data_IF_814354821557
#
_entry.id   IF_814354821557
#
_cell.length_a   1.000
_cell.length_b   1.000
_cell.length_c   1.000
_cell.angle_alpha   90.00
_cell.angle_beta   90.00
_cell.angle_gamma   90.00
#
_symmetry.space_group_name_H-M   'P 1'
#
loop_
_entity.id
_entity.type
_entity.pdbx_description
1 polymer ?
#
# COMPACT_ATOMS: atom_id res chain seq x y z
N UNK A 1 -15.93 -35.44 -14.71
CA UNK A 1 -15.85 -33.69 -15.00
C UNK A 1 -15.18 -33.18 -13.84
N UNK A 2 -14.11 -32.43 -14.84
CA UNK A 2 -13.23 -31.57 -13.92
C UNK A 2 -13.98 -30.71 -13.26
N UNK A 3 -13.51 -30.48 -11.36
CA UNK A 3 -14.36 -29.66 -10.96
C UNK A 3 -13.78 -28.28 -11.53
N UNK A 4 -14.73 -27.39 -11.90
CA UNK A 4 -14.25 -25.95 -11.85
C UNK A 4 -13.98 -25.57 -10.67
N UNK A 5 -12.51 -25.52 -10.73
CA UNK A 5 -12.32 -24.91 -9.12
C UNK A 5 -12.42 -23.52 -9.79
N UNK A 6 -12.52 -22.51 -8.86
CA UNK A 6 -11.86 -20.86 -9.20
C UNK A 6 -10.56 -20.94 -9.53
N UNK A 7 -9.96 -20.29 -10.14
CA UNK A 7 -8.95 -20.24 -10.84
C UNK A 7 -8.12 -19.15 -9.87
N UNK A 8 -8.51 -18.58 -9.15
CA UNK A 8 -8.21 -18.18 -7.86
C UNK A 8 -7.74 -18.78 -6.66
N UNK A 9 -7.94 -20.03 -6.61
CA UNK A 9 -7.45 -21.28 -5.97
C UNK A 9 -5.73 -20.89 -5.75
N UNK A 10 -5.30 -21.04 -7.01
CA UNK A 10 -3.46 -20.77 -7.45
C UNK A 10 -3.27 -19.66 -5.73
N UNK A 11 -4.08 -18.77 -5.82
CA UNK A 11 -3.38 -17.71 -4.78
C UNK A 11 -4.08 -18.05 -3.59
N UNK A 12 -3.74 -19.31 -3.12
CA UNK A 12 -4.58 -20.23 -1.80
C UNK A 12 -3.11 -19.15 -0.29
N UNK A 13 -1.80 -19.45 -1.19
CA UNK A 13 -0.67 -19.55 -0.36
C UNK A 13 -0.20 -17.92 0.12
N UNK A 14 -0.79 -17.06 -0.88
CA UNK A 14 -0.77 -15.58 -0.90
C UNK A 14 -2.03 -15.11 -0.73
N UNK A 15 -2.60 -14.71 0.08
CA UNK A 15 -4.07 -14.08 0.36
C UNK A 15 -3.70 -12.76 -0.28
N UNK A 16 -3.17 -11.69 0.13
CA UNK A 16 -2.91 -10.30 -0.02
C UNK A 16 -2.75 -10.36 -1.52
N UNK A 17 -2.06 -11.34 -2.44
CA UNK A 17 -1.96 -11.19 -3.80
C UNK A 17 -3.09 -11.29 -4.78
N UNK A 18 -3.61 -12.60 -4.26
CA UNK A 18 -5.22 -12.80 -4.63
C UNK A 18 -5.76 -11.59 -4.56
N UNK A 19 -5.93 -10.96 -3.38
CA UNK A 19 -6.72 -9.64 -3.39
C UNK A 19 -6.61 -8.70 -4.11
N UNK A 20 -5.30 -8.33 -4.43
CA UNK A 20 -4.64 -7.60 -5.39
C UNK A 20 -5.14 -7.43 -6.92
N UNK A 21 -4.75 -8.56 -7.16
CA UNK A 21 -5.35 -9.39 -8.23
C UNK A 21 -6.48 -9.26 -9.13
N UNK A 22 -7.21 -9.53 -7.82
CA UNK A 22 -9.01 -9.59 -7.65
C UNK A 22 -9.38 -7.70 -8.12
N UNK A 23 -8.88 -7.49 -7.23
CA UNK A 23 -8.98 -5.72 -7.30
C UNK A 23 -8.56 -5.08 -8.65
N UNK A 24 -7.20 -5.45 -9.33
CA UNK A 24 -7.08 -5.38 -10.55
C UNK A 24 -8.02 -5.44 -11.80
N UNK A 25 -8.38 -7.00 -11.81
CA UNK A 25 -9.07 -7.77 -12.76
C UNK A 25 -10.64 -6.95 -12.28
N UNK A 26 -11.08 -6.19 -11.27
CA UNK A 26 -12.63 -5.75 -11.38
C UNK A 26 -12.24 -4.82 -11.99
N UNK A 27 -10.91 -3.44 -11.50
CA UNK A 27 -10.98 -2.48 -12.35
C UNK A 27 -10.53 -2.32 -13.52
N UNK A 28 -10.28 -3.24 -14.52
CA UNK A 28 -10.04 -3.60 -16.18
C UNK A 28 -11.20 -4.20 -16.30
N UNK A 29 -12.06 -4.80 -15.69
CA UNK A 29 -13.46 -4.90 -15.97
C UNK A 29 -14.46 -3.76 -16.24
N UNK A 30 -14.01 -3.29 -15.33
CA UNK A 30 -14.90 -1.54 -15.01
C UNK A 30 -14.38 -1.04 -16.24
N UNK A 31 -13.34 -0.90 -16.64
CA UNK A 31 -12.85 -0.06 -18.05
C UNK A 31 -13.72 -0.84 -19.12
N UNK A 32 -14.47 -2.00 -19.35
CA UNK A 32 -15.11 -2.23 -20.81
C UNK A 32 -14.11 -3.48 -21.00
N UNK A 33 -12.85 -3.85 -19.99
CA UNK A 33 -11.89 -4.93 -20.46
C UNK A 33 -12.33 -6.27 -20.26
N UNK A 34 -11.92 -7.50 -21.00
CA UNK A 34 -12.07 -8.62 -20.52
C UNK A 34 -10.96 -9.23 -20.25
N UNK A 35 -10.96 -9.85 -19.34
CA UNK A 35 -9.78 -10.34 -17.81
C UNK A 35 -10.37 -11.22 -17.69
N UNK A 36 -9.09 -12.51 -18.06
CA UNK A 36 -8.97 -14.33 -17.17
C UNK A 36 -7.80 -14.50 -16.48
N UNK A 37 -7.84 -14.80 -15.45
CA UNK A 37 -6.18 -15.28 -14.72
C UNK A 37 -6.14 -16.77 -15.55
N UNK A 38 -5.27 -16.52 -16.12
CA UNK A 38 -4.51 -18.05 -17.02
C UNK A 38 -3.98 -19.35 -16.05
N UNK A 39 -2.82 -18.23 -14.59
CA UNK A 39 -2.03 -19.27 -13.66
C UNK A 39 -1.57 -18.40 -12.85
N UNK A 40 -0.12 -19.04 -12.51
CA UNK A 40 0.99 -18.68 -11.59
C UNK A 40 2.31 -18.79 -12.10
N UNK A 41 2.93 -18.09 -12.91
CA UNK A 41 4.27 -18.87 -13.27
C UNK A 41 4.97 -19.12 -12.11
N UNK A 42 5.16 -18.51 -11.21
CA UNK A 42 5.89 -19.24 -9.75
C UNK A 42 5.53 -20.28 -9.37
N UNK A 43 4.55 -20.75 -9.19
CA UNK A 43 3.50 -21.89 -8.49
C UNK A 43 4.19 -23.00 -9.73
N UNK A 44 3.94 -22.58 -11.24
CA UNK A 44 3.60 -23.54 -12.27
C UNK A 44 4.05 -23.86 -12.59
N UNK A 45 5.58 -23.45 -12.50
CA UNK A 45 7.15 -23.86 -13.13
C UNK A 45 6.61 -24.82 -14.56
N UNK A 46 6.97 -25.78 -14.53
CA UNK A 46 6.80 -26.98 -15.37
C UNK A 46 5.73 -26.71 -16.20
N UNK A 47 4.73 -26.03 -16.34
CA UNK A 47 3.85 -25.76 -17.20
C UNK A 47 4.01 -24.59 -17.89
N UNK A 48 4.72 -23.55 -17.40
CA UNK A 48 5.45 -22.69 -18.23
C UNK A 48 6.69 -22.41 -18.84
N UNK A 49 7.69 -23.76 -18.32
CA UNK A 49 8.52 -24.62 -19.09
C UNK A 49 7.87 -24.87 -20.57
N UNK A 50 7.20 -25.83 -20.42
CA UNK A 50 6.69 -25.98 -21.71
C UNK A 50 5.69 -25.23 -22.88
N UNK A 51 5.16 -24.56 -21.85
CA UNK A 51 4.31 -23.50 -22.67
C UNK A 51 5.42 -22.38 -23.91
N UNK A 52 6.54 -21.93 -23.02
CA UNK A 52 7.59 -20.85 -23.24
C UNK A 52 8.71 -21.64 -23.62
N UNK A 53 8.99 -22.73 -24.04
CA UNK A 53 10.46 -23.53 -24.67
C UNK A 53 11.34 -23.20 -23.50
N UNK A 54 11.32 -22.33 -22.21
CA UNK A 54 12.19 -21.63 -21.37
C UNK A 54 12.63 -22.92 -20.00
N UNK A 55 13.79 -22.59 -19.61
CA UNK A 55 14.52 -22.59 -18.49
C UNK A 55 13.95 -22.87 -17.15
N UNK A 56 13.43 -23.73 -16.58
CA UNK A 56 13.03 -23.67 -14.91
C UNK A 56 13.58 -22.59 -13.98
N UNK A 57 12.51 -21.90 -13.86
CA UNK A 57 12.78 -20.64 -12.58
C UNK A 57 13.36 -19.07 -13.70
N UNK A 58 13.26 -19.25 -14.87
CA UNK A 58 13.31 -18.20 -16.17
C UNK A 58 12.39 -16.91 -15.29
N UNK A 59 10.97 -18.16 -16.02
CA UNK A 59 9.64 -17.05 -15.64
C UNK A 59 9.57 -17.63 -14.11
N UNK A 60 9.30 -16.35 -13.34
CA UNK A 60 8.85 -16.34 -12.03
C UNK A 60 8.00 -15.37 -11.35
N UNK A 61 6.96 -14.77 -12.37
CA UNK A 61 6.04 -13.75 -11.75
C UNK A 61 4.63 -14.11 -10.99
N UNK A 62 3.89 -13.32 -10.58
CA UNK A 62 3.05 -13.80 -9.47
C UNK A 62 1.50 -14.15 -10.38
N UNK A 63 1.30 -13.62 -11.42
CA UNK A 63 0.35 -13.83 -12.30
C UNK A 63 0.52 -14.16 -13.61
N UNK A 64 -0.50 -14.46 -14.44
CA UNK A 64 -0.60 -14.48 -15.95
C UNK A 64 -1.81 -14.22 -15.78
N UNK A 65 -2.19 -12.74 -16.35
CA UNK A 65 -4.00 -12.46 -16.74
C UNK A 65 -3.72 -11.94 -18.76
N UNK A 66 -4.66 -12.68 -19.03
CA UNK A 66 -5.05 -12.61 -20.43
C UNK A 66 -5.74 -11.27 -20.67
N UNK A 67 -5.77 -10.26 -20.88
CA UNK A 67 -6.72 -8.94 -21.15
C UNK A 67 -6.69 -8.44 -22.46
N UNK A 68 -7.86 -8.51 -23.04
CA UNK A 68 -8.41 -8.42 -24.51
C UNK A 68 -8.28 -9.33 -25.07
N UNK A 69 -7.46 -10.73 -24.91
CA UNK A 69 -6.47 -11.62 -25.75
C UNK A 69 -5.17 -11.42 -25.85
N UNK A 70 -4.81 -10.43 -25.01
CA UNK A 70 -3.59 -10.14 -24.94
C UNK A 70 -2.63 -10.79 -23.36
N UNK A 71 -1.55 -11.59 -23.51
CA UNK A 71 -1.07 -11.99 -22.31
C UNK A 71 -0.29 -10.96 -21.92
N UNK A 72 -0.60 -10.96 -20.67
CA UNK A 72 -0.12 -10.13 -19.02
C UNK A 72 0.97 -11.62 -18.47
N UNK A 73 1.89 -10.95 -18.00
CA UNK A 73 2.76 -11.20 -16.70
C UNK A 73 3.28 -10.10 -15.59
N UNK A 74 2.17 -10.52 -14.72
CA UNK A 74 2.10 -9.21 -13.25
C UNK A 74 2.87 -9.80 -12.12
N UNK A 75 3.83 -9.02 -12.52
CA UNK A 75 4.39 -9.63 -11.24
C UNK A 75 3.78 -8.15 -9.87
N UNK A 76 3.40 -9.24 -8.38
CA UNK A 76 3.12 -7.81 -7.20
C UNK A 76 4.32 -7.72 -6.15
N UNK A 77 3.92 -6.25 -5.73
CA UNK A 77 4.70 -6.21 -4.66
C UNK A 77 4.18 -4.81 -3.87
N UNK A 78 4.84 -5.72 -2.63
CA UNK A 78 4.47 -4.13 -1.36
C UNK A 78 5.59 -3.27 -1.18
N UNK A 79 4.98 -1.85 -1.02
CA UNK A 79 6.60 -0.68 -1.17
C UNK A 79 6.41 -0.46 0.81
N UNK A 80 7.42 -0.78 1.69
CA UNK A 80 7.88 -0.72 2.72
C UNK A 80 7.63 0.47 3.46
N UNK A 81 7.48 0.93 4.75
CA UNK A 81 7.48 2.15 5.44
C UNK A 81 9.40 1.75 5.65
N UNK A 82 9.64 3.23 5.50
CA UNK A 82 10.93 3.56 4.95
C UNK A 82 11.19 3.36 7.04
N UNK A 83 12.79 2.73 7.42
CA UNK A 83 13.22 3.08 8.44
C UNK A 83 12.44 2.67 9.95
N UNK A 84 11.29 1.80 10.16
CA UNK A 84 10.98 0.93 11.23
C UNK A 84 10.39 0.29 11.62
N UNK A 85 10.97 -1.39 12.28
CA UNK A 85 10.01 -2.25 12.80
C UNK A 85 8.81 -2.01 13.42
N UNK A 86 8.94 -1.28 14.14
CA UNK A 86 8.18 -1.08 15.54
C UNK A 86 7.00 0.17 15.42
N UNK A 87 7.33 1.03 14.32
CA UNK A 87 6.53 2.32 13.73
C UNK A 87 4.79 1.69 13.29
N UNK A 88 4.87 0.75 12.36
CA UNK A 88 4.11 0.17 12.19
C UNK A 88 3.36 -0.34 13.18
N UNK A 89 3.17 -1.31 14.24
CA UNK A 89 2.90 -1.49 15.59
C UNK A 89 2.45 -0.82 16.42
N UNK A 90 3.01 0.56 16.16
CA UNK A 90 2.77 2.22 16.92
C UNK A 90 1.05 2.73 16.17
N UNK A 91 1.52 2.93 14.61
CA UNK A 91 0.56 3.29 13.96
C UNK A 91 -0.82 2.30 14.11
N UNK A 92 -0.71 1.06 14.00
CA UNK A 92 -1.67 0.33 14.51
C UNK A 92 -2.67 0.15 15.55
N UNK A 93 -1.91 0.30 16.66
CA UNK A 93 -2.05 0.60 18.13
C UNK A 93 -3.08 1.96 18.37
N UNK A 94 -2.69 3.09 17.09
CA UNK A 94 -3.19 4.03 17.53
C UNK A 94 -4.41 3.84 16.73
N UNK A 95 -4.56 3.42 15.46
CA UNK A 95 -5.72 2.81 14.76
C UNK A 95 -6.92 2.19 15.47
N UNK A 96 -6.65 1.45 16.54
CA UNK A 96 -7.46 0.07 16.88
C UNK A 96 -8.02 1.40 18.04
N UNK A 97 -7.70 1.84 18.85
CA UNK A 97 -7.50 2.79 20.29
C UNK A 97 -8.67 3.86 19.69
N UNK A 98 -7.60 5.19 18.78
CA UNK A 98 -8.27 6.30 18.96
C UNK A 98 -9.77 6.35 18.29
N UNK A 99 -10.19 5.59 17.83
CA UNK A 99 -11.56 5.94 16.95
C UNK A 99 -12.64 5.50 17.58
N UNK A 100 -12.55 4.24 18.78
CA UNK A 100 -13.38 4.15 19.63
C UNK A 100 -13.22 5.33 21.11
N UNK A 101 -12.24 6.01 20.92
CA UNK A 101 -12.19 7.03 21.87
C UNK A 101 -12.77 8.25 21.46
N UNK A 102 -12.32 8.70 20.18
CA UNK A 102 -13.18 9.59 19.82
C UNK A 102 -14.41 9.54 19.48
N UNK A 103 -14.89 8.44 19.58
CA UNK A 103 -16.54 8.49 19.17
C UNK A 103 -17.36 9.73 19.89
N UNK A 104 -17.20 9.50 21.13
CA UNK A 104 -17.99 10.59 21.86
C UNK A 104 -17.66 12.13 21.11
N UNK A 105 -16.54 12.52 20.75
CA UNK A 105 -16.42 13.67 20.19
C UNK A 105 -16.41 14.12 18.97
N UNK A 106 -16.80 12.76 17.83
CA UNK A 106 -17.72 12.90 16.63
C UNK A 106 -18.53 13.70 16.76
N UNK A 107 -19.32 12.86 17.68
CA UNK A 107 -21.12 13.70 18.09
C UNK A 107 -21.06 14.94 18.46
N UNK A 108 -20.33 15.44 19.26
CA UNK A 108 -20.14 16.99 19.48
C UNK A 108 -19.17 17.71 18.53
N UNK A 109 -19.42 16.92 17.31
CA UNK A 109 -18.56 17.63 16.61
C UNK A 109 -19.17 18.92 15.46
N UNK A 110 -19.32 20.16 15.19
CA UNK A 110 -20.07 20.51 14.71
C UNK A 110 -19.99 20.55 12.97
N UNK A 111 -19.56 19.74 12.52
CA UNK A 111 -18.78 19.27 11.06
C UNK A 111 -19.07 17.32 10.82
N UNK A 112 -19.34 17.03 11.78
CA UNK A 112 -19.78 15.48 11.99
C UNK A 112 -18.91 14.33 12.13
N UNK A 113 -17.30 15.18 11.53
CA UNK A 113 -15.92 14.68 11.65
C UNK A 113 -15.04 14.99 12.53
N UNK A 114 -13.79 14.45 12.83
CA UNK A 114 -12.52 14.70 13.04
C UNK A 114 -11.01 14.58 12.85
N UNK A 115 -10.45 15.48 12.32
CA UNK A 115 -9.05 14.97 12.26
C UNK A 115 -8.14 15.02 12.94
N UNK A 116 -7.53 14.19 13.34
CA UNK A 116 -6.43 14.01 14.45
C UNK A 116 -4.86 13.64 14.44
N UNK A 117 -4.19 14.92 13.62
CA UNK A 117 -2.75 14.17 13.85
C UNK A 117 -1.85 13.31 15.12
N UNK A 118 -1.39 12.39 14.55
CA UNK A 118 -0.93 11.32 15.71
C UNK A 118 0.36 10.83 15.64
N UNK A 119 1.10 11.24 16.32
CA UNK A 119 2.75 10.96 16.41
C UNK A 119 2.75 9.64 16.70
N UNK A 120 3.15 8.54 15.75
CA UNK A 120 3.29 7.36 16.98
C UNK A 120 4.30 7.27 17.81
N UNK A 121 4.11 6.68 18.46
CA UNK A 121 4.74 6.70 20.48
C UNK A 121 5.20 4.95 20.68
N UNK A 122 6.44 5.27 21.03
CA UNK A 122 6.87 3.61 21.23
C UNK A 122 6.71 3.83 22.96
N UNK A 123 7.15 2.69 23.29
CA UNK A 123 6.96 2.87 24.83
C UNK A 123 6.13 1.58 25.26
N UNK A 124 5.43 1.60 26.62
CA UNK A 124 4.61 0.52 27.54
C UNK A 124 3.12 1.13 27.01
N UNK A 125 2.22 -0.67 27.13
CA UNK A 125 0.89 -0.44 26.93
C UNK A 125 0.34 1.13 27.58
N UNK A 126 0.75 1.39 28.86
CA UNK A 126 0.49 2.09 29.95
C UNK A 126 0.38 3.77 29.47
N UNK A 127 1.73 3.79 29.03
CA UNK A 127 2.26 4.93 28.24
C UNK A 127 1.57 5.34 26.71
N UNK A 128 1.71 4.14 26.33
CA UNK A 128 0.58 4.33 24.73
C UNK A 128 -0.72 5.08 25.49
N UNK A 129 -1.41 4.36 26.57
CA UNK A 129 -2.30 4.22 26.74
C UNK A 129 -3.13 5.92 27.22
N UNK A 130 -1.97 6.07 27.39
CA UNK A 130 -1.85 8.16 28.52
C UNK A 130 -2.16 8.57 26.88
N UNK A 131 -1.00 8.50 26.08
CA UNK A 131 -0.57 9.52 24.96
C UNK A 131 -2.27 9.11 24.25
N UNK A 132 -2.72 7.94 23.64
CA UNK A 132 -4.02 8.08 22.90
C UNK A 132 -5.22 8.90 24.03
N UNK A 133 -5.59 8.42 25.14
CA UNK A 133 -6.24 9.62 26.10
C UNK A 133 -6.00 11.15 26.06
N UNK A 134 -4.51 11.33 25.65
CA UNK A 134 -4.35 12.78 25.52
C UNK A 134 -5.01 13.65 23.96
N UNK A 135 -4.61 12.79 23.10
CA UNK A 135 -5.20 12.63 21.80
C UNK A 135 -6.45 13.22 21.68
N UNK A 136 -7.42 11.97 22.21
CA UNK A 136 -8.74 12.27 22.24
C UNK A 136 -9.47 13.19 23.32
N UNK A 137 -8.76 13.94 24.22
CA UNK A 137 -8.93 14.96 24.76
C UNK A 137 -8.89 16.07 23.96
N UNK A 138 -7.39 16.00 23.24
CA UNK A 138 -7.60 17.19 21.92
C UNK A 138 -9.03 16.81 20.98
N UNK A 139 -9.26 15.94 20.59
CA UNK A 139 -10.33 16.12 20.00
C UNK A 139 -11.62 16.21 20.61
N UNK A 140 -11.76 15.85 21.85
CA UNK A 140 -13.26 16.16 22.69
C UNK A 140 -13.11 18.18 22.24
N UNK A 141 -12.20 18.76 22.50
CA UNK A 141 -11.68 19.86 22.98
C UNK A 141 -12.07 20.60 21.61
N UNK A 142 -11.23 20.17 20.58
CA UNK A 142 -11.65 20.91 19.05
C UNK A 142 -12.79 20.56 18.19
N UNK A 143 -13.73 19.45 19.14
CA UNK A 143 -15.07 19.15 18.93
C UNK A 143 -15.98 20.33 19.53
N UNK A 144 -16.11 20.47 20.63
CA UNK A 144 -16.52 21.71 21.21
C UNK A 144 -15.98 23.43 20.88
N UNK A 145 -15.09 23.24 20.90
CA UNK A 145 -14.60 24.46 20.33
C UNK A 145 -15.20 24.96 18.46
N UNK A 146 -14.90 23.79 17.43
CA UNK A 146 -15.32 23.97 16.56
C UNK A 146 -13.90 24.84 15.76
N UNK A 147 -12.96 24.55 16.46
CA UNK A 147 -11.37 24.95 15.95
C UNK A 147 -10.10 23.71 16.37
N UNK A 148 -9.04 24.22 15.76
CA UNK A 148 -8.13 23.68 15.80
C UNK A 148 -7.64 23.94 16.87
N UNK A 149 -6.86 22.64 17.49
CA UNK A 149 -6.32 22.40 19.01
C UNK A 149 -5.25 21.62 19.22
N UNK A 150 -3.49 22.05 19.53
CA UNK A 150 -2.59 21.99 19.13
C UNK A 150 -2.06 21.29 21.02
N UNK A 151 -1.44 19.96 20.30
CA UNK A 151 -0.88 18.93 21.94
C UNK A 151 0.08 19.73 22.69
N UNK A 152 -0.05 20.63 23.98
CA UNK A 152 0.36 21.71 24.36
C UNK A 152 1.98 21.08 25.07
N UNK A 153 2.40 19.52 25.06
CA UNK A 153 3.09 18.43 25.67
C UNK A 153 4.29 17.99 24.62
N UNK A 154 3.62 18.58 22.91
CA UNK A 154 4.56 18.33 22.31
C UNK A 154 6.28 19.02 21.64
N UNK A 155 6.31 19.44 22.66
CA UNK A 155 7.83 19.89 23.03
C UNK A 155 8.82 19.26 23.28
N UNK A 156 8.52 18.03 23.44
CA UNK A 156 9.76 16.73 23.56
C UNK A 156 9.78 15.30 22.98
N UNK A 157 9.05 15.43 21.85
CA UNK A 157 8.92 14.32 20.81
C UNK A 157 10.10 14.61 19.89
N UNK A 158 11.67 14.35 20.49
CA UNK A 158 12.54 15.24 20.16
C UNK A 158 12.40 15.69 18.46
N UNK A 159 12.97 16.56 18.28
CA UNK A 159 12.86 17.66 17.03
C UNK A 159 12.63 17.32 15.22
N UNK A 160 12.37 15.67 15.27
CA UNK A 160 12.18 15.21 13.74
C UNK A 160 10.34 14.74 13.96
N UNK A 161 9.65 15.02 14.91
CA UNK A 161 7.84 14.86 14.56
C UNK A 161 7.48 16.25 14.88
N UNK A 162 6.44 16.16 14.04
CA UNK A 162 5.40 17.09 13.98
C UNK A 162 4.37 17.14 15.35
N UNK A 163 4.09 17.98 15.86
CA UNK A 163 2.70 18.19 16.86
C UNK A 163 1.77 17.72 16.79
N UNK A 164 1.00 16.83 17.56
CA UNK A 164 -0.26 16.00 17.58
C UNK A 164 -1.02 17.58 17.43
N UNK A 165 -1.92 17.43 16.25
CA UNK A 165 -3.24 18.71 15.97
C UNK A 165 -4.55 17.56 16.33
N UNK A 166 -5.72 18.37 16.58
CA UNK A 166 -7.36 18.33 16.45
C UNK A 166 -7.91 18.76 15.91
N UNK A 167 -8.44 19.29 14.71
CA UNK A 167 -9.46 20.06 13.90
C UNK A 167 -10.66 19.24 13.96
N UNK A 168 -11.94 20.24 13.41
CA UNK A 168 -13.23 19.33 13.10
C UNK A 168 -12.94 19.25 11.44
N UNK A 169 -13.25 18.32 11.32
CA UNK A 169 -13.06 17.94 9.37
C UNK A 169 -14.60 16.92 9.11
N UNK A 170 -15.35 17.99 7.89
CA UNK A 170 -16.66 16.81 6.96
C UNK A 170 -16.17 15.50 6.48
N UNK A 171 -16.41 14.84 7.31
CA UNK A 171 -16.30 13.47 6.60
C UNK A 171 -17.31 13.62 4.93
N UNK A 172 -16.24 12.87 3.50
CA UNK A 172 -17.00 12.54 2.65
C UNK A 172 -17.83 11.51 2.89
N UNK A 173 -17.13 10.61 3.57
CA UNK A 173 -17.96 8.98 3.93
C UNK A 173 -18.78 9.70 5.23
N UNK A 174 -19.83 9.72 5.91
CA UNK A 174 -20.56 9.60 7.33
C UNK A 174 -20.17 8.45 7.89
N UNK A 175 -19.40 7.67 7.27
CA UNK A 175 -18.78 6.25 7.95
C UNK A 175 -18.35 5.78 8.77
N UNK A 176 -17.06 7.34 8.30
CA UNK A 176 -15.91 7.10 8.81
C UNK A 176 -15.81 8.43 8.91
N UNK A 177 -16.55 8.97 10.57
CA UNK A 177 -16.00 10.57 11.00
C UNK A 177 -14.84 10.89 11.42
N UNK A 178 -13.67 10.09 11.75
CA UNK A 178 -12.70 9.78 12.15
C UNK A 178 -11.27 9.60 10.82
N UNK A 179 -10.24 10.65 10.81
CA UNK A 179 -9.32 10.42 10.11
C UNK A 179 -8.08 10.64 11.03
N UNK A 180 -7.13 9.62 10.63
CA UNK A 180 -6.19 9.67 11.61
C UNK A 180 -4.66 10.13 10.70
N UNK A 181 -4.20 11.05 10.72
CA UNK A 181 -2.81 11.49 10.06
C UNK A 181 -1.68 11.30 10.73
N UNK A 182 -0.91 10.39 9.97
CA UNK A 182 0.45 10.03 11.18
C UNK A 182 1.29 10.88 10.75
N UNK A 183 1.98 11.48 12.20
CA UNK A 183 2.93 12.76 11.89
C UNK A 183 4.58 11.90 12.09
N UNK A 184 5.04 11.73 10.84
CA UNK A 184 5.87 10.87 10.77
C UNK A 184 7.97 11.77 10.68
N UNK A 185 8.79 11.40 11.27
CA UNK A 185 9.96 12.12 10.63
C UNK A 185 10.43 12.10 9.59
N UNK A 186 11.55 13.14 9.32
CA UNK A 186 11.93 12.88 8.02
C UNK A 186 12.98 11.89 7.91
N UNK A 187 13.35 11.29 6.93
CA UNK A 187 12.84 11.97 5.30
C UNK A 187 11.59 11.76 5.24
N UNK A 188 10.54 11.40 5.83
CA UNK A 188 9.07 10.60 5.15
C UNK A 188 8.60 12.00 4.98
N UNK A 189 8.45 13.07 4.64
CA UNK A 189 7.80 13.96 4.11
C UNK A 189 7.76 13.88 3.07
N UNK A 190 6.74 13.78 2.34
CA UNK A 190 5.89 13.90 0.91
C UNK A 190 5.46 15.00 1.08
N UNK A 191 6.51 15.92 0.10
CA UNK A 191 6.12 17.43 -0.13
C UNK A 191 5.11 17.66 -1.11
N UNK A 192 3.79 18.47 -0.74
CA UNK A 192 2.78 18.24 -2.17
C UNK A 192 2.98 19.66 -2.31
N UNK A 193 3.75 19.92 -3.59
CA UNK A 193 3.39 21.25 -3.59
C UNK A 193 2.77 21.50 -4.87
N UNK A 194 1.64 22.31 -5.29
CA UNK A 194 0.43 22.44 -5.56
C UNK A 194 1.42 24.23 -6.93
N UNK A 195 1.00 23.65 -7.86
CA UNK A 195 1.72 24.51 -8.90
C UNK A 195 0.94 24.53 -10.18
N UNK A 196 0.88 25.84 -11.24
CA UNK A 196 -0.49 26.18 -12.55
C UNK A 196 0.11 25.06 -13.20
N UNK A 197 0.13 23.68 -13.06
CA UNK A 197 0.17 22.90 -13.69
C UNK A 197 -0.07 21.66 -13.13
N UNK A 198 -0.63 21.56 -11.73
CA UNK A 198 -0.67 21.09 -11.32
C UNK A 198 0.09 20.25 -9.60
N UNK A 199 -0.75 18.96 -9.19
CA UNK A 199 0.12 19.43 -7.65
C UNK A 199 1.97 18.47 -7.92
N UNK A 200 2.99 19.12 -7.88
CA UNK A 200 4.09 18.59 -7.70
C UNK A 200 4.84 17.68 -6.57
N UNK A 201 4.69 16.29 -6.67
CA UNK A 201 5.39 15.76 -5.59
C UNK A 201 7.19 15.36 -5.37
N UNK A 202 7.45 15.86 -4.55
CA UNK A 202 9.05 15.72 -4.32
C UNK A 202 9.09 14.66 -3.11
N UNK A 203 9.25 13.40 -3.23
CA UNK A 203 9.53 12.01 -2.72
C UNK A 203 10.88 12.33 -2.09
N UNK A 204 11.77 12.83 -1.91
CA UNK A 204 13.15 13.23 -1.76
C UNK A 204 14.21 11.85 -1.25
N UNK A 205 14.66 11.89 -0.55
CA UNK A 205 15.66 10.63 0.05
C UNK A 205 14.49 9.18 0.15
N UNK A 206 13.35 9.13 0.59
CA UNK A 206 12.22 8.04 0.79
C UNK A 206 11.72 7.74 -0.93
N UNK A 207 11.88 8.32 -1.76
CA UNK A 207 11.83 7.50 -2.77
C UNK A 207 12.60 6.81 -3.40
N UNK A 208 14.43 6.71 -2.84
CA UNK A 208 14.87 5.70 -3.09
C UNK A 208 14.68 4.40 -2.56
N UNK A 209 14.05 4.71 -1.35
CA UNK A 209 13.63 3.22 -0.30
C UNK A 209 12.42 2.71 -1.26
N UNK A 210 11.40 3.64 -1.70
CA UNK A 210 9.82 3.22 -1.86
C UNK A 210 10.21 2.58 -3.36
N UNK A 211 11.21 3.14 -4.44
CA UNK A 211 11.52 2.79 -5.24
C UNK A 211 12.18 1.06 -5.62
N UNK A 212 13.08 0.92 -4.04
CA UNK A 212 13.96 -0.24 -4.06
C UNK A 212 13.36 -1.35 -4.32
N UNK A 213 11.99 -2.17 -3.28
CA UNK A 213 11.86 -3.13 -4.14
C UNK A 213 11.17 -2.83 -5.60
N UNK A 214 10.69 -2.09 -6.46
CA UNK A 214 10.24 -1.99 -7.40
C UNK A 214 11.26 -2.26 -8.15
N UNK A 215 12.72 -1.69 -8.06
CA UNK A 215 13.90 -1.68 -8.87
C UNK A 215 14.38 -2.66 -8.79
N UNK A 216 14.34 -3.90 -7.19
CA UNK A 216 14.36 -5.33 -7.23
C UNK A 216 13.97 -5.98 -8.24
N UNK A 217 12.76 -5.92 -8.64
CA UNK A 217 11.85 -6.60 -9.93
C UNK A 217 12.30 -6.44 -11.28
N UNK A 218 12.56 -5.19 -11.61
CA UNK A 218 13.05 -4.43 -12.76
C UNK A 218 14.60 -4.62 -13.21
N UNK A 219 15.77 -5.47 -11.86
CA UNK A 219 16.98 -5.22 -12.21
C UNK A 219 17.36 -6.69 -11.83
N UNK A 220 17.40 -7.15 -10.49
CA UNK A 220 18.63 -7.99 -9.96
C UNK A 220 17.58 -8.53 -8.59
N UNK A 221 17.45 -9.82 -8.86
CA UNK A 221 16.85 -10.71 -7.74
C UNK A 221 18.07 -11.19 -6.76
N UNK A 222 18.57 -10.31 -5.48
CA UNK A 222 19.26 -10.38 -4.49
C UNK A 222 19.20 -12.12 -3.74
N UNK A 223 18.36 -13.01 -3.86
CA UNK A 223 18.37 -14.38 -2.92
C UNK A 223 18.87 -15.40 -3.14
N UNK A 224 19.75 -15.18 -4.61
CA UNK A 224 20.49 -17.01 -4.73
C UNK A 224 21.24 -16.54 -5.53
N UNK A 225 21.45 -15.93 -7.02
CA UNK A 225 22.40 -16.03 -8.37
C UNK A 225 22.81 -15.10 -8.88
N UNK A 226 22.29 -13.51 -8.60
CA UNK A 226 22.71 -12.47 -8.72
C UNK A 226 21.85 -12.40 -10.34
N UNK A 227 21.31 -12.91 -10.59
CA UNK A 227 20.49 -12.49 -11.94
C UNK A 227 19.69 -12.17 -12.19
N UNK A 228 18.89 -11.13 -13.67
CA UNK A 228 17.98 -9.90 -13.64
C UNK A 228 16.25 -10.46 -13.22
N UNK A 229 16.54 -9.20 -12.60
CA UNK A 229 14.95 -9.27 -11.87
C UNK A 229 13.76 -9.98 -12.60
N UNK A 230 12.57 -10.54 -12.14
CA UNK A 230 11.14 -11.08 -12.41
C UNK A 230 10.78 -10.66 -13.72
N UNK A 231 10.59 -9.19 -13.47
CA UNK A 231 10.04 -8.83 -14.69
C UNK A 231 10.63 -8.02 -16.10
N UNK A 232 12.09 -8.07 -15.51
CA UNK A 232 13.17 -8.23 -16.81
C UNK A 232 13.14 -9.17 -17.48
N UNK A 233 13.20 -10.29 -16.50
CA UNK A 233 13.33 -12.07 -17.61
C UNK A 233 12.14 -11.78 -18.22
N UNK A 234 10.79 -11.26 -17.94
CA UNK A 234 9.70 -11.30 -18.93
C UNK A 234 9.89 -10.86 -19.94
N UNK A 235 10.45 -9.46 -20.01
CA UNK A 235 10.59 -8.38 -21.20
C UNK A 235 11.64 -8.95 -21.72
N UNK A 236 12.54 -9.40 -21.32
CA UNK A 236 13.72 -10.44 -22.03
C UNK A 236 13.11 -11.77 -23.00
N UNK A 237 12.07 -12.41 -22.58
CA UNK A 237 11.94 -13.48 -23.37
C UNK A 237 10.62 -12.68 -24.19
N UNK A 238 10.19 -11.46 -24.63
CA UNK A 238 9.15 -10.37 -25.69
C UNK A 238 7.74 -10.64 -24.62
N UNK A 239 7.67 -10.79 -23.46
CA UNK A 239 6.57 -10.96 -22.97
C UNK A 239 5.96 -9.83 -22.68
N UNK A 240 4.68 -9.21 -22.55
CA UNK A 240 3.96 -8.11 -21.85
C UNK A 240 3.62 -8.14 -20.40
N UNK A 241 5.00 -7.16 -19.68
CA UNK A 241 5.28 -7.40 -18.55
C UNK A 241 4.43 -6.53 -17.81
N UNK A 242 3.70 -6.24 -16.50
CA UNK A 242 2.85 -5.47 -15.53
C UNK A 242 3.33 -5.49 -14.15
N UNK A 243 2.68 -4.22 -13.32
CA UNK A 243 3.18 -4.70 -12.11
C UNK A 243 1.98 -3.92 -11.38
N UNK A 244 1.58 -4.86 -10.49
CA UNK A 244 1.09 -3.93 -9.32
C UNK A 244 1.71 -3.67 -7.98
N UNK A 245 1.23 -2.55 -7.18
CA UNK A 245 1.86 -1.87 -6.17
C UNK A 245 1.14 -1.77 -5.46
N UNK A 246 0.87 -2.62 -4.18
CA UNK A 246 0.06 -2.88 -3.14
C UNK A 246 0.50 -1.91 -2.27
N UNK A 247 -0.22 -0.74 -1.75
CA UNK A 247 0.09 0.00 -0.64
C UNK A 247 -1.09 -0.24 0.66
N UNK A 248 -1.62 -0.94 0.75
CA UNK A 248 -2.66 -1.23 1.96
C UNK A 248 -1.82 -1.81 2.90
N UNK A 249 -2.13 -0.62 3.88
CA UNK A 249 -1.80 -1.10 5.60
C UNK A 249 -2.25 -2.47 6.69
N UNK A 250 -1.75 -3.06 6.92
CA UNK A 250 -2.39 -3.79 7.44
C UNK A 250 -3.55 -4.51 7.57
N UNK A 251 -3.73 -4.91 5.61
CA UNK A 251 -4.44 -5.76 5.22
C UNK A 251 -4.02 -7.47 5.81
N UNK A 252 -5.40 -7.93 6.21
CA UNK A 252 -5.46 -9.67 6.63
C UNK A 252 -6.70 -10.07 5.99
N UNK A 253 -6.46 -11.21 4.88
CA UNK A 253 -7.76 -11.75 4.10
C UNK A 253 -8.66 -12.12 5.34
N UNK A 254 -10.13 -11.46 5.15
CA UNK A 254 -11.05 -11.84 5.85
C UNK A 254 -11.19 -13.26 5.98
N UNK A 255 -10.62 -14.15 5.35
CA UNK A 255 -10.80 -15.67 5.93
C UNK A 255 -9.40 -16.25 6.68
N UNK A 256 -8.84 -15.62 7.03
CA UNK A 256 -7.67 -16.40 8.06
C UNK A 256 -7.59 -16.10 9.70
N UNK A 257 -9.21 -15.91 9.87
CA UNK A 257 -9.52 -15.69 11.18
C UNK A 257 -10.35 -16.48 12.02
N UNK A 258 -10.00 -17.80 10.88
CA UNK A 258 -11.06 -18.86 11.16
C UNK A 258 -10.91 -19.68 13.02
N UNK A 259 -9.68 -19.40 13.42
CA UNK A 259 -9.21 -20.72 14.31
C UNK A 259 -8.07 -20.17 15.10
N UNK A 260 -8.98 -18.94 15.47
CA UNK A 260 -8.71 -17.88 16.69
C UNK A 260 -6.68 -17.88 17.12
N UNK A 261 -6.18 -18.41 16.59
CA UNK A 261 -4.58 -18.29 16.15
C UNK A 261 -4.45 -16.87 16.09
N UNK A 262 -3.32 -15.97 17.09
CA UNK A 262 -2.64 -14.87 16.61
C UNK A 262 -2.00 -14.72 15.10
N UNK A 263 -2.10 -13.46 14.77
CA UNK A 263 -1.85 -13.83 13.05
C UNK A 263 -0.15 -14.10 12.86
N UNK A 264 0.07 -14.66 11.88
CA UNK A 264 1.82 -15.12 11.99
C UNK A 264 2.64 -14.46 11.33
N UNK A 265 3.02 -13.73 12.02
CA UNK A 265 4.33 -12.26 11.80
C UNK A 265 3.13 -11.13 11.12
N UNK A 266 3.39 -9.64 11.87
CA UNK A 266 2.50 -8.41 11.16
C UNK A 266 3.32 -8.56 9.82
N UNK A 267 2.07 -8.56 8.47
CA UNK A 267 2.68 -8.17 7.18
C UNK A 267 3.55 -7.23 7.21
N UNK A 268 4.44 -7.06 6.23
CA UNK A 268 5.65 -5.55 6.30
C UNK A 268 4.29 -4.61 6.04
N UNK A 269 4.51 -3.50 6.90
CA UNK A 269 3.99 -2.10 6.81
C UNK A 269 4.29 -1.45 5.78
N UNK A 270 3.16 -0.99 5.35
CA UNK A 270 3.55 -0.59 3.74
C UNK A 270 2.95 1.11 3.85
N UNK A 271 3.67 1.63 2.72
CA UNK A 271 3.61 3.00 2.85
C UNK A 271 1.83 3.60 2.35
N UNK A 272 1.41 4.40 2.82
CA UNK A 272 0.22 4.82 2.17
C UNK A 272 0.69 5.49 0.65
N UNK A 273 0.69 5.19 -0.36
CA UNK A 273 1.06 6.36 -1.33
C UNK A 273 0.25 6.51 -1.97
N UNK A 274 0.21 8.18 -2.27
CA UNK A 274 -1.18 9.05 -3.13
C UNK A 274 -0.83 8.38 -4.57
N UNK A 275 -1.80 8.26 -5.48
CA UNK A 275 -1.84 7.70 -7.04
C UNK A 275 -0.57 8.86 -7.68
N UNK A 276 -0.78 9.98 -7.53
CA UNK A 276 0.21 11.04 -8.31
C UNK A 276 1.88 10.63 -7.92
N UNK A 277 2.06 10.56 -6.56
CA UNK A 277 3.52 10.13 -5.59
C UNK A 277 3.49 8.85 -6.64
N UNK A 278 3.12 7.63 -6.37
CA UNK A 278 3.31 6.59 -7.32
C UNK A 278 3.50 7.12 -8.78
N UNK A 279 3.13 7.67 -9.43
CA UNK A 279 3.41 7.86 -11.02
C UNK A 279 4.45 8.30 -10.98
N UNK A 280 4.75 9.38 -10.34
CA UNK A 280 6.41 10.25 -10.37
C UNK A 280 7.22 8.79 -9.86
N UNK A 281 6.83 8.24 -8.94
CA UNK A 281 8.09 7.16 -8.66
C UNK A 281 8.08 6.31 -9.76
N UNK A 282 7.25 5.94 -10.15
CA UNK A 282 7.17 5.04 -11.21
C UNK A 282 7.63 5.32 -12.11
N UNK A 283 7.71 6.80 -13.21
CA UNK A 283 8.41 7.85 -13.92
C UNK A 283 9.58 7.43 -13.61
N UNK A 284 10.48 7.78 -12.74
CA UNK A 284 11.86 8.34 -12.08
C UNK A 284 12.43 6.52 -12.29
N UNK A 285 11.81 5.27 -11.60
CA UNK A 285 12.38 3.76 -11.63
C UNK A 285 12.00 3.41 -13.23
N UNK A 286 11.54 3.43 -13.92
CA UNK A 286 11.26 3.08 -15.86
C UNK A 286 12.33 3.99 -16.57
N UNK A 287 12.00 5.79 -16.28
CA UNK A 287 13.23 5.97 -17.03
C UNK A 287 14.50 5.00 -16.74
N UNK A 288 15.07 4.95 -15.71
CA UNK A 288 16.29 3.71 -15.31
C UNK A 288 15.85 2.64 -16.17
N UNK A 289 14.90 1.88 -16.03
CA UNK A 289 14.40 0.92 -16.59
C UNK A 289 14.26 0.56 -18.08
N UNK A 290 14.19 1.01 -19.00
CA UNK A 290 13.17 1.30 -20.40
C UNK A 290 12.66 0.46 -20.79
N UNK A 291 11.59 -0.02 -21.39
CA UNK A 291 11.27 -1.18 -21.68
C UNK A 291 11.11 -2.09 -20.76
N UNK A 292 11.54 -2.28 -19.57
CA UNK A 292 11.27 -3.62 -18.68
C UNK A 292 9.45 -3.91 -18.37
N UNK A 293 8.63 -2.55 -18.42
CA UNK A 293 7.03 -2.59 -18.33
C UNK A 293 6.38 -1.64 -19.58
N UNK A 294 5.58 -2.89 -19.28
CA UNK A 294 4.39 -2.02 -20.41
C UNK A 294 3.56 -0.96 -19.14
N UNK A 295 2.72 -1.59 -18.24
CA UNK A 295 2.21 -1.14 -17.49
C UNK A 295 2.13 -1.18 -16.13
N UNK A 296 1.85 -0.30 -15.30
CA UNK A 296 1.79 0.00 -13.62
C UNK A 296 0.60 -0.39 -12.86
N UNK A 297 0.16 -0.24 -12.09
CA UNK A 297 -1.33 -0.51 -11.07
C UNK A 297 -0.56 -0.11 -9.79
N UNK A 298 -1.45 0.56 -8.91
CA UNK A 298 -1.75 0.67 -7.74
C UNK A 298 -2.81 0.61 -7.22
N UNK A 299 -2.60 -0.44 -6.06
CA UNK A 299 -3.62 -0.21 -4.82
C UNK A 299 -3.68 0.43 -3.95
N UNK A 300 -4.68 1.16 -3.56
CA UNK A 300 -4.41 2.43 -2.67
C UNK A 300 -5.07 1.81 -1.28
N UNK A 301 -5.08 2.46 -0.14
CA UNK A 301 -5.27 1.82 1.00
C UNK A 301 -6.83 1.80 0.89
N UNK A 302 -7.75 2.46 0.42
CA UNK A 302 -9.53 2.21 0.40
C UNK A 302 -9.30 1.36 -0.31
N UNK A 303 -8.87 0.36 -0.82
CA UNK A 303 -8.57 -0.83 -1.97
C UNK A 303 -9.23 -0.09 -3.41
N UNK A 304 -9.28 1.51 -4.12
CA UNK A 304 -9.14 1.19 -4.91
C UNK A 304 -7.95 1.37 -5.64
N UNK A 305 -7.71 1.25 -6.98
CA UNK A 305 -7.11 0.95 -8.41
C UNK A 305 -6.80 1.88 -9.02
N UNK A 306 -5.63 2.29 -9.59
CA UNK A 306 -4.96 3.78 -10.07
C UNK A 306 -4.16 2.90 -11.16
N UNK A 307 -4.41 3.36 -12.27
CA UNK A 307 -3.30 3.28 -13.36
C UNK A 307 -2.34 4.39 -12.74
N UNK A 308 -1.14 3.89 -12.45
CA UNK A 308 0.36 4.48 -12.36
C UNK A 308 1.82 4.75 -13.76
N UNK A 309 1.37 3.81 -14.40
CA UNK A 309 2.14 4.25 -15.60
C UNK A 309 1.45 2.78 -16.58
N UNK A 310 1.18 3.76 -17.48
CA UNK A 310 1.10 2.96 -18.87
C UNK A 310 2.36 3.07 -20.47
N UNK A 311 2.89 2.47 -21.05
CA UNK A 311 3.19 2.34 -22.05
C UNK A 311 3.04 2.50 -23.36
N UNK A 312 2.41 4.47 -23.93
CA UNK A 312 1.59 4.45 -25.17
C UNK A 312 2.14 3.99 -26.54
#
# INVERSE_FOLDING_TARGET
MPQNLSPWRLFASSPQEESAFRLLSAFLRAQGRQVTLQGKPDDEQKRYQQLLGVEAGVLTVDAHLCVDGTDWYVDHTTVPLPDSAWLPSAIRAASDALPRLLARAVLLSPTGGLRITVTPQQGTAKERGRYFARLAALGEQAARTGGPVFDPEALDVGAAFAAPVAEPWHPADPTEPVVLSFALPQPLQVRHQLTPQGWVHDLGPSGDILAHPIDEKLTTHKKKNGGPGQLRRAAELGLTAGLVIDARVGWQPPHLHVDGTPPRRPAPAIAPLHPEAARTLMHEVIARHPGVLTSAWLVSDDSSVHDIYNRS
#
